data_IF_909500631434
#
_entry.id   IF_909500631434
#
_cell.length_a   1.000
_cell.length_b   1.000
_cell.length_c   1.000
_cell.angle_alpha   90.00
_cell.angle_beta   90.00
_cell.angle_gamma   90.00
#
_symmetry.space_group_name_H-M   'P 1'
#
loop_
_entity.id
_entity.type
_entity.pdbx_description
1 polymer ?
#
# COMPACT_ATOMS: atom_id res chain seq x y z
N UNK A 1 -17.79 -10.73 2.05
CA UNK A 1 -18.73 -10.50 0.94
C UNK A 1 -18.05 -11.71 -0.04
N UNK A 2 -18.93 -12.78 -0.33
CA UNK A 2 -18.41 -13.85 -1.13
C UNK A 2 -17.98 -13.57 -2.83
N UNK A 3 -17.45 -13.41 -2.92
CA UNK A 3 -16.63 -13.56 -4.13
C UNK A 3 -17.14 -13.10 -5.59
N UNK A 4 -17.80 -11.67 -5.71
CA UNK A 4 -18.16 -10.94 -6.77
C UNK A 4 -16.36 -9.82 -7.39
N UNK A 5 -15.59 -10.78 -8.07
CA UNK A 5 -14.37 -9.54 -8.25
C UNK A 5 -14.68 -8.57 -9.19
N UNK A 6 -16.12 -7.87 -9.19
CA UNK A 6 -16.13 -6.99 -9.67
C UNK A 6 -16.67 -5.88 -8.69
N UNK A 7 -17.21 -6.20 -7.50
CA UNK A 7 -17.04 -6.09 -6.04
C UNK A 7 -15.38 -5.66 -5.55
N UNK A 8 -15.05 -6.31 -5.56
CA UNK A 8 -13.78 -6.66 -5.40
C UNK A 8 -12.25 -5.75 -5.84
N UNK A 9 -13.09 -5.59 -7.18
CA UNK A 9 -12.30 -4.93 -8.20
C UNK A 9 -12.72 -2.89 -7.79
N UNK A 10 -14.08 -2.71 -7.49
CA UNK A 10 -14.23 -1.59 -7.50
C UNK A 10 -13.72 -1.02 -5.87
N UNK A 11 -13.55 -2.20 -4.79
CA UNK A 11 -13.29 -1.90 -3.28
C UNK A 11 -11.29 -1.09 -3.74
N UNK A 12 -10.73 -2.28 -3.88
CA UNK A 12 -9.39 -2.08 -4.46
C UNK A 12 -9.00 -0.88 -5.20
N UNK A 13 -9.83 -0.42 -6.22
CA UNK A 13 -9.70 0.60 -6.79
C UNK A 13 -9.62 2.14 -5.88
N UNK A 14 -10.59 1.21 -5.40
CA UNK A 14 -11.10 2.85 -4.02
C UNK A 14 -10.48 3.22 -2.99
N UNK A 15 -9.90 1.75 -2.57
CA UNK A 15 -8.68 2.50 -1.59
C UNK A 15 -7.47 1.93 -1.92
N UNK A 16 -7.39 1.98 -3.23
CA UNK A 16 -6.03 2.46 -4.08
C UNK A 16 -6.06 3.79 -4.12
N UNK A 17 -7.41 4.59 -4.44
CA UNK A 17 -7.26 5.73 -4.88
C UNK A 17 -7.32 7.08 -3.92
N UNK A 18 -7.99 6.13 -2.53
CA UNK A 18 -7.47 7.00 -1.64
C UNK A 18 -6.60 7.45 -0.76
N UNK A 19 -5.89 6.03 -0.64
CA UNK A 19 -4.27 5.90 -0.23
C UNK A 19 -3.51 5.94 -1.61
N UNK A 20 -3.61 6.16 -2.59
CA UNK A 20 -2.21 6.50 -3.44
C UNK A 20 -2.48 8.16 -3.63
N UNK A 21 -3.72 8.95 -3.69
CA UNK A 21 -3.74 10.51 -4.15
C UNK A 21 -2.73 11.04 -3.08
N UNK A 22 -2.35 10.83 -1.64
CA UNK A 22 -1.78 11.63 -0.80
C UNK A 22 -0.40 11.17 -1.27
N UNK A 23 0.18 10.15 -1.47
CA UNK A 23 1.27 9.22 -1.95
C UNK A 23 1.72 9.63 -2.68
N UNK A 24 1.26 9.98 -4.27
CA UNK A 24 1.35 9.94 -5.65
C UNK A 24 1.74 11.69 -5.89
N UNK A 25 0.55 12.54 -5.38
CA UNK A 25 0.78 14.11 -5.24
C UNK A 25 1.91 14.53 -6.13
N UNK A 26 2.80 14.35 -4.87
CA UNK A 26 4.13 15.09 -4.75
C UNK A 26 5.15 14.73 -6.07
N UNK A 27 5.43 13.79 -6.10
CA UNK A 27 5.96 13.36 -7.07
C UNK A 27 5.09 13.85 -9.14
N UNK A 28 3.74 12.98 -8.30
CA UNK A 28 3.37 13.22 -9.88
C UNK A 28 3.22 14.89 -10.46
N UNK A 29 3.17 16.26 -9.15
CA UNK A 29 3.88 17.35 -10.07
C UNK A 29 4.93 17.71 -9.83
N UNK A 30 6.05 17.21 -9.48
CA UNK A 30 8.17 17.48 -10.10
C UNK A 30 7.90 16.34 -11.23
N UNK A 31 7.11 15.51 -11.25
CA UNK A 31 7.41 14.79 -12.90
C UNK A 31 6.07 15.76 -14.10
N UNK A 32 5.82 15.94 -13.55
CA UNK A 32 4.57 16.84 -14.68
C UNK A 32 5.61 18.40 -15.79
N UNK A 33 6.07 18.94 -14.35
CA UNK A 33 6.61 20.33 -14.82
C UNK A 33 5.84 21.27 -15.80
N UNK A 34 4.17 20.89 -15.28
CA UNK A 34 3.60 21.86 -16.36
C UNK A 34 2.72 21.05 -17.17
N UNK A 35 3.53 20.04 -17.85
CA UNK A 35 2.92 18.84 -18.77
C UNK A 35 1.81 17.69 -18.37
N UNK A 36 0.98 17.68 -18.64
CA UNK A 36 -0.47 17.09 -18.73
C UNK A 36 -0.12 15.64 -19.00
N UNK A 37 0.24 15.43 -20.10
CA UNK A 37 1.25 14.03 -20.41
C UNK A 37 1.99 13.89 -20.00
N UNK A 38 2.92 14.10 -19.54
CA UNK A 38 4.07 13.23 -18.35
C UNK A 38 3.49 13.57 -16.79
N UNK A 39 2.42 13.91 -16.15
CA UNK A 39 1.79 13.46 -15.33
C UNK A 39 0.79 12.33 -15.86
N UNK A 40 0.14 12.01 -16.66
CA UNK A 40 -0.35 11.00 -17.00
C UNK A 40 -0.15 9.64 -17.44
N UNK A 41 1.48 10.04 -17.86
CA UNK A 41 2.31 8.60 -18.63
C UNK A 41 2.73 8.57 -16.99
N UNK A 42 3.50 8.94 -16.24
CA UNK A 42 3.70 8.32 -14.64
C UNK A 42 2.43 7.85 -14.07
N UNK A 43 0.88 8.39 -13.93
CA UNK A 43 0.30 8.16 -13.33
C UNK A 43 -0.43 6.85 -13.61
N UNK A 44 0.08 5.90 -15.30
CA UNK A 44 0.00 5.19 -15.59
C UNK A 44 0.62 4.01 -15.56
N UNK A 45 1.91 4.53 -15.49
CA UNK A 45 3.08 3.22 -15.25
C UNK A 45 2.68 2.77 -13.42
N UNK A 46 2.18 4.31 -12.86
CA UNK A 46 2.01 4.02 -11.32
C UNK A 46 0.59 2.82 -10.83
N UNK A 47 -0.25 3.29 -11.61
CA UNK A 47 -1.81 2.47 -11.84
C UNK A 47 -1.04 0.95 -12.03
N UNK A 48 -0.66 1.07 -13.39
CA UNK A 48 -0.13 -0.70 -14.07
C UNK A 48 0.43 -1.67 -12.39
N UNK A 49 1.59 -0.88 -12.34
CA UNK A 49 2.09 -2.06 -11.20
C UNK A 49 1.09 -2.48 -10.00
N UNK A 50 -0.08 -1.05 -8.94
CA UNK A 50 -0.98 -2.03 -8.75
C UNK A 50 -2.05 -2.83 -8.80
N UNK A 51 -2.80 -2.43 -10.50
CA UNK A 51 -3.11 -3.88 -10.67
C UNK A 51 -2.80 -4.76 -11.17
N UNK A 52 -1.48 -5.33 -11.12
CA UNK A 52 -0.70 -6.65 -11.14
C UNK A 52 -0.42 -6.84 -9.69
N UNK A 53 -0.65 -6.40 -8.75
CA UNK A 53 -0.81 -6.83 -7.33
C UNK A 53 -2.34 -7.26 -7.02
N UNK A 54 -2.72 -6.33 -7.67
CA UNK A 54 -4.23 -7.27 -7.48
C UNK A 54 -4.52 -8.10 -7.25
N UNK A 55 -4.13 -8.43 -8.66
CA UNK A 55 -4.14 -10.30 -9.06
C UNK A 55 -3.88 -11.42 -7.85
N UNK A 56 -2.61 -11.31 -7.48
CA UNK A 56 -2.58 -11.99 -6.34
C UNK A 56 -2.99 -11.67 -5.17
N UNK A 57 -3.21 -10.49 -4.98
CA UNK A 57 -4.05 -9.87 -3.43
C UNK A 57 -5.45 -10.75 -3.28
N UNK A 58 -6.23 -10.63 -4.80
CA UNK A 58 -7.51 -11.28 -4.67
C UNK A 58 -7.43 -12.46 -4.58
N UNK A 59 -6.76 -13.57 -4.91
CA UNK A 59 -5.90 -15.11 -5.07
C UNK A 59 -6.11 -15.35 -3.35
N UNK A 60 -5.17 -14.22 -2.92
CA UNK A 60 -4.78 -14.59 -1.31
C UNK A 60 -5.94 -13.89 -0.25
N UNK A 61 -6.75 -13.09 -0.64
CA UNK A 61 -8.07 -12.86 0.40
C UNK A 61 -9.25 -13.82 -0.06
N UNK A 62 -9.14 -14.16 -1.01
CA UNK A 62 -10.16 -15.55 -1.61
C UNK A 62 -10.05 -16.96 -0.94
N UNK A 63 -8.89 -17.13 -0.82
CA UNK A 63 -8.17 -18.43 -0.98
C UNK A 63 -7.68 -18.57 0.74
N UNK A 64 -7.12 -17.87 1.52
CA UNK A 64 -6.15 -18.34 2.40
C UNK A 64 -6.59 -17.34 4.04
N UNK A 65 -7.63 -16.40 3.84
CA UNK A 65 -7.81 -15.84 4.96
C UNK A 65 -9.33 -15.74 5.60
N UNK A 66 -9.71 -16.95 5.45
CA UNK A 66 -11.07 -17.38 5.58
C UNK A 66 -11.05 -17.14 7.77
N UNK A 67 -9.68 -17.86 7.99
CA UNK A 67 -10.00 -18.10 9.54
C UNK A 67 -9.50 -16.58 10.44
N UNK A 68 -9.69 -16.51 11.40
CA UNK A 68 -9.33 -15.40 12.35
C UNK A 68 -7.62 -15.60 12.34
N UNK A 69 -7.08 -16.86 13.35
CA UNK A 69 -5.33 -17.15 13.23
C UNK A 69 -5.01 -16.99 11.76
N UNK A 70 -5.51 -17.37 10.47
CA UNK A 70 -5.17 -16.89 9.23
C UNK A 70 -4.92 -15.42 9.01
N UNK A 71 -5.90 -14.93 9.70
CA UNK A 71 -5.85 -13.04 9.80
C UNK A 71 -4.98 -12.55 10.85
N UNK A 72 -4.78 -13.22 11.74
CA UNK A 72 -3.42 -12.54 13.06
C UNK A 72 -2.09 -13.35 12.13
N UNK A 73 -2.05 -14.33 11.75
CA UNK A 73 -0.40 -14.85 10.82
C UNK A 73 -0.45 -13.49 9.94
N UNK A 74 -1.54 -13.33 9.18
CA UNK A 74 -1.25 -12.16 8.00
C UNK A 74 -0.95 -10.70 8.86
N UNK A 75 -1.27 -10.07 9.89
CA UNK A 75 -0.79 -10.03 10.39
C UNK A 75 0.26 -9.42 11.13
N UNK A 76 1.18 -10.51 11.95
CA UNK A 76 2.28 -11.24 11.91
C UNK A 76 3.64 -11.02 11.29
N UNK A 77 2.84 -11.06 9.51
CA UNK A 77 3.79 -10.98 8.72
C UNK A 77 4.13 -10.09 8.21
N UNK A 78 3.26 -9.03 8.17
CA UNK A 78 3.05 -7.55 8.14
C UNK A 78 4.14 -6.65 9.27
N UNK A 79 4.01 -7.44 10.24
CA UNK A 79 4.89 -7.26 11.49
C UNK A 79 6.26 -7.29 10.88
N UNK A 80 6.35 -8.82 10.70
CA UNK A 80 8.41 -9.29 10.45
C UNK A 80 8.50 -8.20 8.90
N UNK A 81 7.75 -8.25 8.47
CA UNK A 81 7.64 -7.19 6.53
C UNK A 81 8.34 -5.79 7.26
N UNK A 82 7.91 -5.04 8.16
CA UNK A 82 8.29 -4.21 8.50
C UNK A 82 9.79 -4.23 9.44
N UNK A 83 10.05 -4.91 9.60
CA UNK A 83 11.30 -5.63 10.32
C UNK A 83 12.27 -5.77 9.39
N UNK A 84 11.82 -5.87 8.22
CA UNK A 84 12.98 -6.05 7.43
C UNK A 84 13.66 -5.00 6.82
N UNK A 85 15.44 -5.24 6.60
CA UNK A 85 16.24 -4.05 6.14
C UNK A 85 15.31 -3.55 4.49
N UNK A 86 15.18 -4.36 3.78
CA UNK A 86 14.48 -4.48 1.97
C UNK A 86 13.38 -3.26 2.71
N UNK A 87 12.64 -3.06 3.27
CA UNK A 87 11.56 -2.54 3.47
C UNK A 87 12.02 -1.08 3.91
N UNK A 88 12.89 -0.96 4.75
CA UNK A 88 13.22 0.33 4.80
C UNK A 88 13.93 1.09 3.96
N UNK A 89 14.84 -0.02 3.00
CA UNK A 89 15.23 0.56 1.60
C UNK A 89 14.47 1.06 0.33
N UNK A 90 13.65 -0.09 0.44
CA UNK A 90 12.18 0.48 -0.47
C UNK A 90 11.37 1.78 -0.19
N UNK A 91 11.40 2.10 1.14
CA UNK A 91 11.04 3.61 1.77
C UNK A 91 11.34 4.56 1.45
N UNK A 92 13.23 4.10 1.70
CA UNK A 92 14.12 5.33 1.40
C UNK A 92 13.88 5.56 -0.39
N UNK A 93 14.03 4.87 -1.31
CA UNK A 93 14.09 4.63 -2.53
C UNK A 93 12.64 5.59 -2.77
N UNK A 94 11.42 5.37 -2.47
CA UNK A 94 10.07 5.73 -2.54
C UNK A 94 10.52 7.42 -2.45
N UNK A 95 11.21 7.78 -1.22
CA UNK A 95 11.51 9.55 -1.18
C UNK A 95 12.18 9.77 -2.18
N UNK A 96 13.48 9.22 -3.20
CA UNK A 96 14.12 9.90 -3.90
C UNK A 96 14.06 9.64 -5.44
N UNK A 97 13.13 10.40 -6.00
CA UNK A 97 13.00 10.63 -7.39
C UNK A 97 13.84 11.18 -8.11
N UNK A 98 14.85 10.31 -9.55
CA UNK A 98 15.28 11.59 -10.03
C UNK A 98 14.47 11.64 -11.81
N UNK A 99 14.11 12.69 -11.22
CA UNK A 99 13.36 13.36 -12.56
C UNK A 99 13.41 13.66 -13.87
N UNK A 100 14.92 12.83 -14.36
CA UNK A 100 15.51 12.87 -15.25
C UNK A 100 15.37 11.89 -16.44
N UNK A 101 14.55 10.79 -15.74
CA UNK A 101 14.06 9.51 -16.48
C UNK A 101 12.72 9.87 -17.12
N UNK A 102 12.14 8.98 -18.14
CA UNK A 102 10.84 8.93 -18.64
C UNK A 102 10.18 9.03 -17.89
N UNK A 103 8.64 9.74 -17.94
CA UNK A 103 7.67 9.61 -16.87
C UNK A 103 7.04 8.29 -16.48
N UNK A 104 6.81 7.51 -17.64
CA UNK A 104 5.93 6.49 -17.36
C UNK A 104 7.20 5.40 -16.66
N UNK A 105 8.49 5.11 -17.08
CA UNK A 105 9.95 4.29 -16.23
C UNK A 105 9.49 5.14 -14.65
N UNK A 106 9.23 6.15 -14.62
CA UNK A 106 9.37 6.68 -13.39
C UNK A 106 8.32 6.21 -12.28
N UNK A 107 6.76 6.43 -13.63
CA UNK A 107 5.73 5.62 -12.54
C UNK A 107 5.72 3.94 -12.37
N UNK A 108 6.58 3.20 -12.98
CA UNK A 108 6.37 1.79 -13.12
C UNK A 108 7.52 1.42 -12.02
N UNK A 109 8.64 2.57 -11.39
CA UNK A 109 9.63 2.57 -10.62
C UNK A 109 9.02 2.80 -9.31
N UNK A 110 8.45 4.20 -9.09
CA UNK A 110 7.88 4.55 -7.94
C UNK A 110 7.12 3.61 -7.42
N UNK A 111 5.97 3.35 -8.55
CA UNK A 111 4.71 2.17 -8.45
C UNK A 111 5.58 0.73 -7.71
N UNK A 112 6.43 0.26 -8.18
CA UNK A 112 7.15 -1.29 -7.85
C UNK A 112 8.20 -0.59 -6.02
N UNK A 113 8.55 -0.05 -6.05
CA UNK A 113 9.20 0.35 -4.40
C UNK A 113 8.04 0.81 -3.88
N UNK A 114 6.68 1.24 -4.09
CA UNK A 114 5.47 1.52 -3.11
C UNK A 114 4.66 0.40 -2.78
N UNK A 115 4.61 -0.39 -3.68
CA UNK A 115 3.70 -1.48 -4.03
C UNK A 115 4.63 -2.55 -2.65
N UNK A 116 6.08 -2.51 -2.78
CA UNK A 116 6.85 -3.75 -2.24
C UNK A 116 7.26 -3.38 -0.85
N UNK A 117 6.93 -1.64 -0.70
CA UNK A 117 7.04 -1.41 1.18
C UNK A 117 5.68 -1.58 1.41
N UNK A 118 4.85 -1.46 0.99
CA UNK A 118 2.80 -1.66 2.00
C UNK A 118 2.24 -2.71 1.35
N UNK A 119 2.19 -3.31 0.26
CA UNK A 119 1.50 -4.30 -0.35
C UNK A 119 1.25 -5.19 0.87
N UNK A 120 1.45 -5.71 1.78
CA UNK A 120 0.83 -6.43 3.01
C UNK A 120 0.26 -6.21 3.68
N UNK A 121 0.72 -4.57 4.21
CA UNK A 121 0.04 -3.86 5.34
C UNK A 121 -1.79 -3.80 4.31
N UNK A 122 -1.74 -3.31 3.26
CA UNK A 122 -2.80 -2.94 2.45
C UNK A 122 -3.51 -4.68 2.27
N UNK A 123 -3.20 -5.65 1.74
CA UNK A 123 -3.65 -7.19 2.19
C UNK A 123 -4.45 -7.45 3.48
N UNK A 124 -3.39 -6.84 4.51
CA UNK A 124 -4.29 -7.60 6.26
C UNK A 124 -5.05 -6.51 6.26
N UNK A 125 -5.24 -5.19 5.50
CA UNK A 125 -5.98 -4.48 6.05
C UNK A 125 -7.31 -4.56 5.61
N UNK A 126 -7.50 -4.97 4.45
CA UNK A 126 -8.40 -5.42 3.27
C UNK A 126 -8.78 -6.74 3.63
N UNK A 127 -8.40 -7.49 4.14
CA UNK A 127 -8.94 -8.78 4.96
C UNK A 127 -9.69 -8.82 6.16
N UNK A 128 -8.82 -7.51 6.94
CA UNK A 128 -9.73 -7.24 8.22
C UNK A 128 -11.32 -6.41 8.11
N UNK A 129 -11.27 -6.01 7.13
CA UNK A 129 -12.13 -5.04 6.41
C UNK A 129 -13.28 -6.06 6.34
N UNK A 130 -13.07 -6.89 5.45
CA UNK A 130 -13.68 -8.13 4.99
C UNK A 130 -14.44 -8.71 5.71
N UNK A 131 -13.88 -9.58 6.75
CA UNK A 131 -13.79 -10.23 7.43
C UNK A 131 -14.54 -10.12 8.95
N UNK A 132 -14.41 -8.45 8.92
CA UNK A 132 -15.64 -7.99 10.56
C UNK A 132 -16.74 -7.33 9.81
N UNK A 133 -17.34 -7.50 8.41
CA UNK A 133 -17.99 -6.55 7.81
C UNK A 133 -18.26 -5.15 9.06
N UNK A 134 -17.26 -4.63 8.54
CA UNK A 134 -17.10 -3.22 9.19
C UNK A 134 -18.46 -2.08 8.52
N UNK A 135 -19.45 -1.68 9.06
CA UNK A 135 -19.70 -0.74 8.73
C UNK A 135 -18.79 -0.13 7.87
N UNK A 136 -19.84 0.73 6.40
CA UNK A 136 -18.58 1.67 5.49
C UNK A 136 -17.64 2.89 6.33
N UNK A 137 -18.70 3.32 7.27
CA UNK A 137 -17.86 4.30 7.66
C UNK A 137 -16.66 4.03 8.31
N UNK A 138 -16.89 2.42 9.39
CA UNK A 138 -15.32 2.56 9.86
C UNK A 138 -14.39 1.91 9.41
N UNK A 139 -14.78 0.98 7.80
CA UNK A 139 -13.93 0.61 6.95
C UNK A 139 -13.19 1.91 6.13
N UNK A 140 -13.84 3.28 6.16
CA UNK A 140 -13.09 4.35 5.27
C UNK A 140 -12.46 4.64 6.66
N UNK A 141 -12.90 4.67 8.04
CA UNK A 141 -11.85 5.20 9.11
C UNK A 141 -10.30 3.84 8.96
N UNK A 142 -10.47 3.06 9.06
CA UNK A 142 -9.44 2.18 9.01
C UNK A 142 -8.32 2.74 8.00
N UNK A 143 -9.16 2.74 6.43
CA UNK A 143 -8.32 2.66 5.28
C UNK A 143 -7.46 3.95 5.51
N UNK A 144 -8.21 5.30 6.05
CA UNK A 144 -7.58 6.53 6.51
C UNK A 144 -6.36 6.73 7.64
N UNK A 145 -6.91 5.61 8.85
CA UNK A 145 -5.59 5.70 9.66
C UNK A 145 -4.46 4.51 8.98
N UNK A 146 -4.45 3.91 8.29
CA UNK A 146 -3.82 2.99 7.45
C UNK A 146 -2.80 3.81 6.08
N UNK A 147 -3.67 4.61 5.72
CA UNK A 147 -2.90 5.41 4.42
C UNK A 147 -2.15 7.05 5.58
N UNK A 148 -2.47 7.35 6.71
CA UNK A 148 -2.03 8.09 7.42
C UNK A 148 -0.68 7.17 8.08
N UNK A 149 -0.84 6.32 8.44
CA UNK A 149 0.42 5.36 9.21
C UNK A 149 1.06 5.20 8.00
N UNK A 150 0.96 4.68 6.58
CA UNK A 150 2.07 4.55 5.26
C UNK A 150 2.46 5.97 4.74
N UNK A 151 1.60 7.02 5.41
CA UNK A 151 2.29 8.66 5.29
C UNK A 151 3.31 8.77 6.29
N UNK A 152 3.35 8.60 7.44
CA UNK A 152 3.79 8.73 8.64
C UNK A 152 5.25 8.15 7.99
N UNK A 153 5.44 6.77 8.01
CA UNK A 153 6.56 5.43 7.77
C UNK A 153 7.82 6.50 6.25
N UNK A 154 6.87 6.98 4.98
CA UNK A 154 7.07 7.77 4.07
C UNK A 154 7.53 8.97 4.46
N UNK A 155 7.69 9.42 5.67
CA UNK A 155 7.82 10.94 5.79
C UNK A 155 9.71 10.72 6.49
N UNK A 156 10.41 11.98 6.31
CA UNK A 156 11.58 12.17 6.34
C UNK A 156 11.95 12.51 7.96
N UNK A 157 10.78 12.46 9.05
CA UNK A 157 10.98 12.73 10.21
C UNK A 157 10.85 10.88 10.55
N UNK A 158 9.99 10.01 9.92
CA UNK A 158 9.65 8.59 10.54
C UNK A 158 11.62 7.89 10.50
N UNK A 159 12.29 7.54 11.74
CA UNK A 159 13.08 6.79 12.07
C UNK A 159 13.42 5.53 11.89
N UNK A 160 14.02 4.61 11.09
CA UNK A 160 14.04 3.01 10.94
C UNK A 160 13.93 2.63 12.53
N UNK A 161 14.17 3.03 13.54
CA UNK A 161 13.96 2.37 14.63
C UNK A 161 12.71 2.80 15.12
N UNK A 162 11.54 3.66 14.63
CA UNK A 162 10.24 4.06 15.08
C UNK A 162 9.23 2.96 14.08
N UNK A 163 9.96 2.64 12.79
CA UNK A 163 9.41 1.68 12.11
C UNK A 163 9.31 0.00 12.58
N UNK A 164 10.62 -0.43 12.77
CA UNK A 164 10.90 -1.48 13.66
C UNK A 164 9.76 -1.79 15.20
N UNK A 165 9.90 -0.42 15.66
CA UNK A 165 9.12 -0.62 17.23
C UNK A 165 7.30 -0.72 16.52
N UNK A 166 7.18 -0.10 15.90
CA UNK A 166 5.36 -0.85 15.33
C UNK A 166 5.69 -1.99 14.77
N UNK A 167 6.48 -2.03 13.78
CA UNK A 167 6.57 -4.17 13.28
C UNK A 167 6.70 -4.83 14.57
N UNK A 168 7.48 -4.74 15.57
CA UNK A 168 7.39 -5.49 17.10
C UNK A 168 6.24 -5.48 17.84
N UNK A 169 5.66 -4.63 17.94
CA UNK A 169 4.31 -4.23 18.63
C UNK A 169 2.93 -4.69 18.01
N UNK A 170 2.85 -4.51 16.38
CA UNK A 170 1.86 -5.26 15.38
C UNK A 170 2.38 -7.12 15.76
N UNK A 171 3.18 -7.31 15.75
CA UNK A 171 3.82 -9.00 16.35
C UNK A 171 3.31 -9.12 17.09
N UNK A 172 4.19 -8.45 18.25
CA UNK A 172 3.39 -9.05 19.78
C UNK A 172 1.81 -9.06 20.00
N UNK A 173 1.26 -7.40 19.22
CA UNK A 173 -0.45 -7.88 19.21
C UNK A 173 -1.33 -8.91 18.40
N UNK A 174 -0.31 -9.89 18.15
CA UNK A 174 -0.54 -11.11 16.85
C UNK A 174 -0.36 -12.25 17.53
N UNK A 175 -0.05 -12.48 18.57
CA UNK A 175 0.56 -13.58 19.42
C UNK A 175 -0.36 -13.45 20.31
#
# INVERSE_FOLDING_TARGET
MHHDPIGFAFMWAAMSLVMMVPTVLRPTARVARGSRGRAAAFLLGYIACWFAVGIPAFALTGLAIGSTVALLACWGLVGLWQMLPSTSALLRKCQSLNAERPALLLGLRQGSWCVGSCWLLMIATMATVDRFALPLAVGIAVMVGVAAFIMWQKSPRASTQSIRMVGVAVVVATV
#
